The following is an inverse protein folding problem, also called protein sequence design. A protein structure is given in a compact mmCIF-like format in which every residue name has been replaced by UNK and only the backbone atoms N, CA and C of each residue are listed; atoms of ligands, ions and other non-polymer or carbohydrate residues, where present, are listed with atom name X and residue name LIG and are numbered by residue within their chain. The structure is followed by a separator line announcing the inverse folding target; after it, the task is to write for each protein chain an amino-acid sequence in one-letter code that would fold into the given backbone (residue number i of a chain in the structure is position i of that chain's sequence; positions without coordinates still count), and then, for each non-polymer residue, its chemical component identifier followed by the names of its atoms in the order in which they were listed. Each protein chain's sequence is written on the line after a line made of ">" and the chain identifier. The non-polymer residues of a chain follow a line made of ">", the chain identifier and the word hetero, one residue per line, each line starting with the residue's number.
data_IF_995824133714
#
_entry.id   IF_995824133714
#
_cell.length_a   1.000
_cell.length_b   1.000
_cell.length_c   1.000
_cell.angle_alpha   90.00
_cell.angle_beta   90.00
_cell.angle_gamma   90.00
#
_symmetry.space_group_name_H-M   'P 1'
#
loop_
_entity.id
_entity.type
_entity.pdbx_description
1 polymer ?
#
# COMPACT_ATOMS: atom_id res chain seq x y z
N UNK A 1 -16.02 6.84 -22.97
CA UNK A 1 -15.92 6.89 -21.83
C UNK A 1 -14.87 6.69 -20.95
N UNK A 2 -14.75 6.92 -19.73
CA UNK A 2 -13.12 7.36 -18.95
C UNK A 2 -12.57 5.96 -18.64
N UNK A 3 -11.50 6.47 -17.95
CA UNK A 3 -10.65 4.84 -17.33
C UNK A 3 -10.17 5.99 -16.22
N UNK A 4 -11.02 6.74 -15.64
CA UNK A 4 -10.82 7.36 -14.05
C UNK A 4 -10.43 6.54 -13.50
N UNK A 5 -11.22 5.27 -13.52
CA UNK A 5 -11.03 4.19 -12.81
C UNK A 5 -10.22 3.17 -12.73
N UNK A 6 -9.48 3.39 -13.98
CA UNK A 6 -8.86 2.38 -14.06
C UNK A 6 -7.24 2.52 -13.09
N UNK A 7 -6.72 1.65 -12.39
CA UNK A 7 -5.75 1.87 -12.02
C UNK A 7 -4.61 0.92 -12.37
N UNK A 8 -3.34 1.07 -12.14
CA UNK A 8 -2.07 0.18 -12.18
C UNK A 8 -2.27 -1.26 -11.22
N UNK A 9 -1.79 -2.21 -11.66
CA UNK A 9 -1.53 -3.06 -10.89
C UNK A 9 -0.34 -2.94 -10.33
N UNK A 10 0.43 -3.31 -9.04
CA UNK A 10 1.13 -3.38 -8.35
C UNK A 10 2.60 -4.04 -9.39
N UNK A 11 3.73 -3.73 -8.91
CA UNK A 11 4.79 -4.28 -10.05
C UNK A 11 5.16 -5.02 -8.81
N UNK A 12 5.70 -6.10 -9.07
CA UNK A 12 6.68 -6.80 -8.80
C UNK A 12 7.93 -6.88 -8.76
N UNK A 13 8.94 -6.27 -8.00
CA UNK A 13 9.83 -5.84 -7.79
C UNK A 13 10.87 -6.78 -7.24
N UNK A 14 11.08 -7.62 -6.52
CA UNK A 14 11.69 -8.63 -6.29
C UNK A 14 10.55 -9.80 -5.07
N UNK A 15 10.56 -11.24 -5.81
CA UNK A 15 9.96 -12.24 -5.40
C UNK A 15 10.78 -12.32 -3.51
N UNK A 16 11.69 -12.10 -3.15
CA UNK A 16 12.18 -12.35 -2.04
C UNK A 16 12.54 -11.22 -1.73
N UNK A 17 12.53 -10.25 -1.09
CA UNK A 17 12.82 -9.42 -0.57
C UNK A 17 13.15 -9.10 1.03
N UNK A 18 13.54 -7.94 1.53
CA UNK A 18 14.26 -7.64 2.68
C UNK A 18 13.16 -8.72 3.97
N UNK A 19 12.14 -8.80 4.32
CA UNK A 19 11.22 -9.09 4.74
C UNK A 19 10.82 -10.70 5.07
N UNK A 20 11.64 -11.65 3.15
CA UNK A 20 11.59 -12.40 3.13
C UNK A 20 10.29 -12.67 2.31
N UNK A 21 9.29 -11.79 1.87
CA UNK A 21 8.47 -12.08 0.76
C UNK A 21 8.37 -11.09 -0.19
N UNK A 22 7.23 -10.75 -1.27
CA UNK A 22 7.36 -10.15 -2.53
C UNK A 22 8.00 -8.74 -2.42
N UNK A 23 8.07 -7.90 -2.90
CA UNK A 23 8.31 -6.39 -2.88
C UNK A 23 7.30 -5.76 -4.22
N UNK A 24 6.92 -5.15 -3.96
CA UNK A 24 6.14 -4.34 -5.18
C UNK A 24 6.31 -3.02 -4.98
N UNK A 25 6.20 -2.52 -6.36
CA UNK A 25 6.12 -1.05 -6.70
C UNK A 25 4.77 -0.63 -7.12
N UNK A 26 3.86 0.23 -6.80
CA UNK A 26 2.68 0.88 -6.67
C UNK A 26 2.53 2.26 -6.73
N UNK A 27 1.96 3.28 -7.92
CA UNK A 27 2.14 4.32 -7.42
C UNK A 27 3.16 5.56 -6.49
N UNK A 28 4.28 4.66 -6.85
CA UNK A 28 5.74 5.69 -6.16
C UNK A 28 5.53 5.26 -4.52
N UNK A 29 4.96 3.98 -4.31
CA UNK A 29 4.69 3.50 -3.09
C UNK A 29 5.76 2.41 -2.94
N UNK A 30 6.22 1.70 -2.42
CA UNK A 30 6.65 0.77 -2.44
C UNK A 30 6.08 -0.29 -1.21
N UNK A 31 5.42 -1.84 -1.58
CA UNK A 31 5.11 -2.81 -0.70
C UNK A 31 5.85 -3.71 -0.68
N UNK A 32 6.30 -4.07 0.88
CA UNK A 32 7.24 -5.21 1.35
C UNK A 32 6.38 -6.05 1.72
N UNK A 33 6.77 -7.45 1.83
CA UNK A 33 5.84 -8.40 2.06
C UNK A 33 7.11 -9.04 2.78
N UNK A 34 6.10 -9.35 4.44
CA UNK A 34 7.10 -10.59 4.91
C UNK A 34 6.45 -12.18 4.18
N UNK A 35 7.36 -13.31 4.64
CA UNK A 35 7.12 -14.14 4.24
C UNK A 35 5.95 -14.98 4.21
N UNK A 36 4.93 -15.51 3.28
CA UNK A 36 3.73 -16.11 3.61
C UNK A 36 3.19 -15.20 3.02
N UNK A 37 2.95 -13.65 3.10
CA UNK A 37 2.65 -12.38 2.01
C UNK A 37 1.05 -12.29 3.11
N UNK A 38 1.31 -12.92 4.55
CA UNK A 38 0.44 -12.37 5.73
C UNK A 38 0.89 -11.13 5.96
N UNK A 39 1.89 -10.02 6.05
CA UNK A 39 2.16 -8.65 6.53
C UNK A 39 2.98 -7.84 5.38
N UNK A 40 2.12 -6.98 5.08
CA UNK A 40 2.49 -6.35 4.00
C UNK A 40 2.83 -4.93 4.27
N UNK A 41 4.45 -4.51 4.60
CA UNK A 41 4.39 -2.70 5.00
C UNK A 41 4.30 -1.58 3.73
N UNK A 42 3.39 -0.75 4.07
CA UNK A 42 3.33 0.58 2.90
C UNK A 42 4.46 1.33 3.96
N UNK A 43 5.73 1.54 2.19
CA UNK A 43 6.52 2.69 2.48
C UNK A 43 6.45 3.96 1.16
N UNK A 44 5.80 4.69 1.69
CA UNK A 44 5.41 6.27 0.96
C UNK A 44 5.74 7.36 1.76
N UNK A 45 6.80 8.11 1.04
CA UNK A 45 7.13 9.05 2.62
C UNK A 45 5.77 9.50 2.02
N UNK A 46 5.33 10.36 2.97
CA UNK A 46 4.52 11.65 3.05
C UNK A 46 3.15 10.72 3.67
N UNK A 47 2.94 9.53 2.71
CA UNK A 47 1.71 8.92 3.80
C UNK A 47 1.89 8.82 5.47
N UNK A 48 0.15 8.89 5.71
CA UNK A 48 0.01 9.13 7.27
C UNK A 48 0.68 7.78 8.24
N UNK A 49 0.43 6.71 7.15
CA UNK A 49 0.83 4.84 7.43
C UNK A 49 2.12 4.83 6.73
N UNK A 50 2.79 5.40 6.26
CA UNK A 50 4.11 5.63 5.51
C UNK A 50 4.49 4.02 7.00
N UNK A 51 5.24 3.33 7.11
CA UNK A 51 5.96 1.86 7.87
C UNK A 51 5.14 1.39 8.79
N UNK A 52 3.82 1.38 8.30
CA UNK A 52 2.86 0.44 8.86
C UNK A 52 2.59 -0.90 8.28
N UNK A 53 1.98 -1.51 8.73
CA UNK A 53 1.79 -2.99 7.95
C UNK A 53 0.76 -3.36 8.12
N UNK A 54 -0.01 -4.54 6.94
CA UNK A 54 -1.03 -4.86 6.93
C UNK A 54 -1.54 -6.26 6.27
N UNK A 55 -2.09 -6.67 6.15
CA UNK A 55 -2.70 -8.12 6.26
C UNK A 55 -2.40 -8.49 4.95
N UNK A 56 -2.89 -7.86 3.63
CA UNK A 56 -2.75 -7.69 2.33
C UNK A 56 -2.56 -6.95 1.57
N UNK A 57 -1.72 -7.25 0.68
CA UNK A 57 -1.40 -6.31 -0.70
C UNK A 57 -2.70 -5.33 -0.59
N UNK A 58 -3.73 -5.40 -1.36
CA UNK A 58 -4.65 -5.09 -1.68
C UNK A 58 -5.30 -3.64 -0.63
N UNK A 59 -4.99 -4.17 0.63
CA UNK A 59 -5.49 -3.10 1.64
C UNK A 59 -4.13 -2.04 1.43
N UNK A 60 -2.95 -2.23 1.00
CA UNK A 60 -2.37 -1.49 0.84
C UNK A 60 -1.89 -0.43 -0.33
N UNK A 61 -2.60 -1.34 -1.43
CA UNK A 61 -2.93 -0.44 -2.61
C UNK A 61 -4.37 0.51 -2.34
N UNK A 62 -5.08 0.34 -1.82
CA UNK A 62 -6.11 0.94 -1.61
C UNK A 62 -6.00 1.98 -1.13
N UNK A 63 -4.98 2.04 0.48
CA UNK A 63 -4.58 2.99 1.29
C UNK A 63 -3.52 4.63 0.04
N UNK A 64 -2.78 3.66 -0.59
CA UNK A 64 -1.88 3.99 -1.74
C UNK A 64 -3.75 5.42 -2.61
N UNK A 65 -4.28 4.31 -3.22
CA UNK A 65 -5.12 5.06 -4.37
C UNK A 65 -5.77 6.04 -3.51
N UNK A 66 -6.45 6.02 -2.08
CA UNK A 66 -7.27 6.94 -1.74
C UNK A 66 -6.00 8.26 -1.11
N UNK A 67 -5.06 7.97 -0.72
CA UNK A 67 -4.07 9.32 -0.22
C UNK A 67 -3.86 9.94 -1.57
N UNK A 68 -3.55 9.64 -2.57
CA UNK A 68 -2.87 9.75 -3.96
C UNK A 68 -4.48 10.71 -4.45
N UNK A 69 -5.66 10.17 -4.53
CA UNK A 69 -6.52 10.61 -5.72
C UNK A 69 -7.14 11.58 -4.63
N UNK A 70 -7.43 11.75 -3.21
CA UNK A 70 -7.86 12.78 -2.36
C UNK A 70 -7.48 12.82 -1.43
N UNK A 71 -6.36 12.49 -0.38
CA UNK A 71 -5.37 12.62 0.42
C UNK A 71 -6.94 12.14 1.45
N UNK A 72 -7.19 10.69 1.06
CA UNK A 72 -7.93 9.98 2.28
C UNK A 72 -7.67 9.54 2.65
N UNK A 73 -8.85 8.60 4.08
CA UNK A 73 -8.23 7.05 4.65
C UNK A 73 -9.31 6.70 4.63
N UNK A 74 -9.39 5.07 4.71
CA UNK A 74 -10.67 4.22 5.12
C UNK A 74 -11.27 4.84 6.44
N UNK A 75 -12.89 5.26 6.91
CA UNK A 75 -12.97 5.73 8.16
C UNK A 75 -12.72 4.88 9.19
N UNK A 76 -12.23 3.64 8.92
CA UNK A 76 -12.22 3.27 10.19
C UNK A 76 -10.60 2.72 10.84
N UNK A 77 -9.96 3.34 9.33
CA UNK A 77 -8.31 3.60 9.80
C UNK A 77 -7.72 5.29 10.50
N UNK A 78 -9.04 6.01 10.58
CA UNK A 78 -8.96 6.72 10.52
C UNK A 78 -8.49 7.52 12.22
N UNK A 79 -7.54 8.15 12.16
CA UNK A 79 -6.49 8.49 13.44
C UNK A 79 -7.71 8.69 14.42
N UNK A 80 -8.18 8.29 15.53
CA UNK A 80 -8.91 9.03 16.15
C UNK A 80 -8.40 10.21 17.04
N UNK A 81 -9.95 11.57 16.91
CA UNK A 81 -9.23 12.81 17.83
C UNK A 81 -8.91 12.23 18.69
N UNK A 82 -7.97 13.14 19.82
CA UNK A 82 -7.41 13.48 20.80
C UNK A 82 -7.74 14.66 21.70
#
# INVERSE_FOLDING_TARGET
>A
MTDAAVRPEPELVAAEGPSGGPVYRYRGAEIRCAKGDHVCALLMEGHPFHGATFGTVGTVTLLVDLWIEGRLLPGHMRAAPR
#
